data_IF_549970228514
#
_entry.id   IF_549970228514
#
_cell.length_a   1.000
_cell.length_b   1.000
_cell.length_c   1.000
_cell.angle_alpha   90.00
_cell.angle_beta   90.00
_cell.angle_gamma   90.00
#
_symmetry.space_group_name_H-M   'P 1'
#
loop_
_entity.id
_entity.type
_entity.pdbx_description
1 polymer ?
#
# COMPACT_ATOMS: atom_id res chain seq x y z
N UNK A 1 -5.05 -10.33 15.79
CA UNK A 1 -4.55 -11.17 13.98
C UNK A 1 -3.59 -9.62 13.72
N UNK A 2 -2.08 -9.84 13.65
CA UNK A 2 -1.42 -8.83 13.77
C UNK A 2 -1.32 -8.80 11.90
N UNK A 3 -1.15 -7.86 11.00
CA UNK A 3 -1.16 -8.23 9.79
C UNK A 3 0.23 -7.46 9.72
N UNK A 4 1.73 -8.81 9.51
CA UNK A 4 2.93 -8.52 9.45
C UNK A 4 3.08 -8.28 7.78
N UNK A 5 4.19 -7.39 7.58
CA UNK A 5 4.57 -7.30 6.31
C UNK A 5 5.86 -7.94 5.97
N UNK A 6 5.54 -8.88 4.82
CA UNK A 6 6.46 -9.76 4.71
C UNK A 6 7.83 -9.34 3.55
N UNK A 7 8.71 -9.42 3.60
CA UNK A 7 9.95 -9.29 2.63
C UNK A 7 9.59 -8.70 1.30
N UNK A 8 8.77 -9.53 0.56
CA UNK A 8 8.00 -9.53 -0.99
C UNK A 8 7.25 -8.16 -0.44
N UNK A 9 6.30 -8.06 0.02
CA UNK A 9 5.83 -6.37 0.32
C UNK A 9 6.79 -5.21 0.70
N UNK A 10 7.48 -5.92 1.55
CA UNK A 10 8.66 -4.56 1.42
C UNK A 10 9.46 -4.19 0.06
N UNK A 11 9.71 -4.88 -0.14
CA UNK A 11 10.26 -4.67 -1.80
C UNK A 11 9.33 -3.76 -2.83
N UNK A 12 7.82 -4.13 -2.51
CA UNK A 12 6.79 -3.58 -3.28
C UNK A 12 6.71 -2.37 -3.19
N UNK A 13 6.91 -1.78 -1.55
CA UNK A 13 6.44 -0.25 -0.88
C UNK A 13 7.94 0.23 -1.51
N UNK A 14 9.24 -0.35 -1.48
CA UNK A 14 10.22 0.51 -1.71
C UNK A 14 10.03 1.13 -3.33
N UNK A 15 9.69 -0.20 -4.03
CA UNK A 15 9.48 0.13 -5.69
C UNK A 15 8.54 1.06 -5.75
N UNK A 16 7.52 1.09 -4.94
CA UNK A 16 5.74 2.21 -4.69
C UNK A 16 6.10 3.33 -4.53
N UNK A 17 7.02 3.11 -3.57
CA UNK A 17 7.24 4.65 -2.90
C UNK A 17 8.33 5.43 -3.55
N UNK A 18 8.84 4.98 -4.56
CA UNK A 18 9.79 6.39 -5.96
C UNK A 18 8.90 7.44 -6.18
N UNK A 19 8.07 7.76 -4.97
CA UNK A 19 6.51 9.21 -5.76
C UNK A 19 8.19 10.19 -5.59
N UNK A 20 8.24 11.08 -6.43
CA UNK A 20 9.13 12.33 -6.29
C UNK A 20 7.90 13.53 -6.13
N UNK A 21 7.75 13.79 -4.23
CA UNK A 21 7.34 14.63 -3.55
C UNK A 21 7.04 15.98 -4.39
N UNK A 22 6.62 16.58 -5.15
CA UNK A 22 6.59 17.51 -5.63
C UNK A 22 5.60 18.24 -4.66
N UNK A 23 6.49 19.39 -3.89
CA UNK A 23 6.19 20.49 -2.55
C UNK A 23 4.79 19.76 -1.88
N UNK A 24 4.45 18.79 -1.78
CA UNK A 24 3.40 18.58 -1.36
C UNK A 24 3.31 18.25 0.61
N UNK A 25 2.92 19.70 1.08
CA UNK A 25 2.07 19.39 2.33
C UNK A 25 1.25 18.75 2.92
N UNK A 26 0.70 17.62 2.72
CA UNK A 26 -0.51 16.69 3.19
C UNK A 26 -0.66 15.89 2.33
N UNK A 27 0.37 15.02 1.70
CA UNK A 27 0.30 13.40 1.25
C UNK A 27 -0.81 13.33 1.79
N UNK A 28 -1.74 12.24 1.58
CA UNK A 28 -2.77 11.30 2.06
C UNK A 28 -2.46 10.67 1.52
N UNK A 29 -2.63 9.47 2.36
CA UNK A 29 -2.48 7.91 1.73
C UNK A 29 -4.34 7.45 1.74
N UNK A 30 -5.15 6.95 1.09
CA UNK A 30 -6.22 5.80 0.98
C UNK A 30 -6.11 4.81 1.44
N UNK A 31 -6.30 4.31 2.38
CA UNK A 31 -6.05 2.62 2.83
C UNK A 31 -7.77 2.28 2.75
N UNK A 32 -8.16 1.24 2.06
CA UNK A 32 -8.79 0.51 1.31
C UNK A 32 -8.59 -1.07 2.34
N UNK A 33 -9.35 -1.65 3.00
CA UNK A 33 -9.55 -3.14 3.59
C UNK A 33 -10.67 -3.73 2.99
N UNK A 34 -9.60 -5.15 2.20
CA UNK A 34 -10.63 -5.74 1.42
C UNK A 34 -10.52 -7.48 2.19
N UNK A 35 -11.93 -7.51 3.01
CA UNK A 35 -11.74 -9.13 3.19
C UNK A 35 -12.18 -9.90 2.31
N UNK A 36 -11.53 -11.10 2.33
CA UNK A 36 -11.89 -11.90 1.31
C UNK A 36 -11.82 -13.22 2.14
N UNK A 37 -12.64 -14.40 1.29
CA UNK A 37 -12.49 -16.03 1.73
C UNK A 37 -11.32 -16.42 2.16
N UNK A 38 -10.21 -15.82 2.15
CA UNK A 38 -8.65 -16.31 1.99
C UNK A 38 -7.83 -15.78 2.97
N UNK A 39 -8.32 -14.19 3.50
CA UNK A 39 -7.46 -13.08 3.98
C UNK A 39 -8.07 -11.87 3.89
N UNK A 40 -7.23 -11.21 3.80
CA UNK A 40 -7.08 -9.69 3.37
C UNK A 40 -6.01 -9.03 2.80
N UNK A 41 -6.55 -8.00 1.51
CA UNK A 41 -6.22 -7.21 1.08
C UNK A 41 -6.05 -5.37 1.57
N UNK A 42 -4.69 -4.99 1.40
CA UNK A 42 -4.86 -3.82 1.72
C UNK A 42 -4.52 -3.10 0.40
N UNK A 43 -5.34 -2.29 0.09
CA UNK A 43 -5.32 -1.51 -1.15
C UNK A 43 -4.64 -0.19 -0.73
N UNK A 44 -3.83 0.78 -0.67
CA UNK A 44 -2.84 2.01 -0.83
C UNK A 44 -2.99 2.95 -2.12
N UNK A 45 -3.07 3.81 -1.90
CA UNK A 45 -3.38 5.03 -2.80
C UNK A 45 -2.78 6.18 -2.50
N UNK A 46 -2.12 6.52 -2.98
CA UNK A 46 -1.25 7.88 -3.31
C UNK A 46 -2.27 9.51 -3.54
N UNK A 47 -2.77 9.89 -3.11
CA UNK A 47 -3.89 11.10 -3.15
C UNK A 47 -3.08 11.97 -4.40
N UNK A 48 -1.64 12.10 -3.85
CA UNK A 48 -1.08 12.71 -4.69
C UNK A 48 -0.63 12.65 -6.61
N UNK A 49 0.33 11.36 -6.37
CA UNK A 49 0.62 10.86 -7.60
C UNK A 49 -0.29 9.63 -8.07
N UNK A 50 -1.84 9.25 -7.77
CA UNK A 50 -2.88 8.38 -7.74
C UNK A 50 -2.49 7.09 -8.12
N UNK A 51 -1.35 6.25 -7.79
CA UNK A 51 -0.64 5.19 -7.77
C UNK A 51 -1.09 4.41 -7.03
N UNK A 52 -1.47 3.60 -6.77
CA UNK A 52 -1.82 2.41 -6.26
C UNK A 52 -1.25 1.43 -5.61
N UNK A 53 -0.83 0.61 -4.64
CA UNK A 53 -0.71 -0.39 -3.91
C UNK A 53 -0.96 -1.40 -3.60
N UNK A 54 -1.18 -3.00 -3.54
CA UNK A 54 -2.02 -3.91 -3.17
C UNK A 54 -1.15 -4.72 -2.94
N UNK A 55 -1.67 -5.33 -1.19
CA UNK A 55 -1.10 -5.80 -0.04
C UNK A 55 -1.88 -7.25 -0.04
N UNK A 56 -1.13 -8.51 0.07
CA UNK A 56 -2.01 -9.41 -0.07
C UNK A 56 -1.73 -10.62 0.94
N UNK A 57 -1.95 -10.56 2.17
CA UNK A 57 -1.71 -11.54 3.65
C UNK A 57 -1.75 -13.04 2.61
N UNK A 58 -2.04 -13.16 1.74
CA UNK A 58 -2.10 -14.26 1.11
C UNK A 58 -1.12 -14.39 -0.49
N UNK A 59 -0.27 -15.66 -0.03
CA UNK A 59 0.49 -16.08 -1.44
C UNK A 59 -0.04 -16.42 -2.36
#
# INVERSE_FOLDING_TARGET
MIFEITSSMEREIREWDQCIPVDVSGAKFAYTFIPTGLGIIIKIQCDVCKRELLLSDVD
#
